data_IF_553635735893
#
_entry.id   IF_553635735893
#
_cell.length_a   1.000
_cell.length_b   1.000
_cell.length_c   1.000
_cell.angle_alpha   90.00
_cell.angle_beta   90.00
_cell.angle_gamma   90.00
#
_symmetry.space_group_name_H-M   'P 1'
#
loop_
_entity.id
_entity.type
_entity.pdbx_description
1 polymer ?
#
# COMPACT_ATOMS: atom_id res chain seq x y z
N UNK A 1 -12.90 22.76 0.61
CA UNK A 1 -11.58 23.25 -0.27
C UNK A 1 -11.71 22.37 -1.75
N UNK A 2 -11.29 22.32 -2.63
CA UNK A 2 -11.66 21.07 -3.79
C UNK A 2 -10.16 20.43 -3.89
N UNK A 3 -9.99 19.42 -3.83
CA UNK A 3 -8.47 18.60 -3.84
C UNK A 3 -9.17 17.98 -5.18
N UNK A 4 -7.80 17.77 -5.87
CA UNK A 4 -7.89 17.81 -7.33
C UNK A 4 -6.51 16.60 -7.15
N UNK A 5 -6.84 15.69 -8.44
CA UNK A 5 -5.53 14.48 -8.57
C UNK A 5 -5.77 14.62 -9.91
N UNK A 6 -4.44 14.31 -10.65
CA UNK A 6 -4.04 13.75 -11.89
C UNK A 6 -5.05 13.10 -12.91
N UNK A 7 -5.31 13.59 -14.01
CA UNK A 7 -6.44 13.25 -14.77
C UNK A 7 -5.67 12.02 -15.32
N UNK A 8 -6.89 10.85 -15.49
CA UNK A 8 -6.49 9.77 -16.16
C UNK A 8 -7.24 8.76 -16.96
N UNK A 9 -6.89 8.40 -18.02
CA UNK A 9 -7.56 7.76 -19.00
C UNK A 9 -7.65 6.78 -19.57
N UNK A 10 -8.11 5.47 -20.02
CA UNK A 10 -7.40 4.45 -20.77
C UNK A 10 -8.25 3.65 -21.68
N UNK A 11 -7.41 2.95 -22.66
CA UNK A 11 -8.44 1.78 -23.25
C UNK A 11 -9.54 1.30 -22.39
N UNK A 12 -9.21 0.72 -21.34
CA UNK A 12 -10.10 0.64 -20.43
C UNK A 12 -11.01 1.01 -19.52
N UNK A 13 -12.21 1.18 -19.68
CA UNK A 13 -13.43 1.72 -19.14
C UNK A 13 -13.99 1.52 -17.87
N UNK A 14 -13.22 0.32 -17.13
CA UNK A 14 -13.45 0.21 -15.86
C UNK A 14 -13.08 0.91 -14.66
N UNK A 15 -11.63 0.39 -15.26
CA UNK A 15 -10.32 1.24 -14.94
C UNK A 15 -10.60 2.73 -14.62
N UNK A 16 -11.15 3.07 -15.42
CA UNK A 16 -11.10 4.48 -15.40
C UNK A 16 -12.48 5.53 -14.80
N UNK A 17 -13.48 4.33 -14.45
CA UNK A 17 -14.26 4.48 -13.63
C UNK A 17 -14.26 4.92 -12.61
N UNK A 18 -13.23 3.56 -11.74
CA UNK A 18 -12.34 2.91 -10.61
C UNK A 18 -11.65 4.16 -10.38
N UNK A 19 -10.26 4.58 -10.89
CA UNK A 19 -9.56 5.87 -10.88
C UNK A 19 -10.75 7.00 -10.37
N UNK A 20 -11.03 7.44 -11.25
CA UNK A 20 -12.15 8.63 -10.56
C UNK A 20 -13.30 8.51 -9.76
N UNK A 21 -13.47 7.23 -9.42
CA UNK A 21 -14.34 7.08 -8.04
C UNK A 21 -13.20 7.20 -6.84
N UNK A 22 -12.24 6.33 -7.12
CA UNK A 22 -11.28 6.90 -6.03
C UNK A 22 -11.01 8.00 -5.86
N UNK A 23 -10.75 8.81 -6.84
CA UNK A 23 -10.52 10.38 -6.66
C UNK A 23 -11.80 11.12 -5.75
N UNK A 24 -12.74 10.67 -6.06
CA UNK A 24 -13.97 11.62 -5.54
C UNK A 24 -13.98 10.79 -3.93
N UNK A 25 -13.57 9.52 -4.03
CA UNK A 25 -13.67 9.03 -2.81
C UNK A 25 -12.64 9.33 -1.66
N UNK A 26 -11.46 9.73 -2.19
CA UNK A 26 -10.78 10.45 -0.75
C UNK A 26 -10.80 11.67 -0.40
N UNK A 27 -11.41 12.44 -1.22
CA UNK A 27 -11.56 14.01 -0.98
C UNK A 27 -12.54 13.99 0.20
N UNK A 28 -13.72 12.84 -0.08
CA UNK A 28 -14.93 12.90 1.52
C UNK A 28 -13.98 12.24 1.97
N UNK A 29 -13.58 11.95 2.11
CA UNK A 29 -12.74 11.29 3.51
C UNK A 29 -11.62 12.20 4.38
N UNK A 30 -10.91 13.22 3.38
CA UNK A 30 -10.59 14.30 3.84
C UNK A 30 -11.43 15.53 4.92
N UNK A 31 -11.00 15.78 6.04
CA UNK A 31 -11.73 16.21 7.66
C UNK A 31 -11.06 17.28 7.76
N UNK A 32 -11.46 18.31 8.15
CA UNK A 32 -10.83 19.71 8.66
C UNK A 32 -11.42 19.01 10.31
N UNK A 33 -10.81 19.31 11.27
CA UNK A 33 -10.39 19.75 12.82
C UNK A 33 -10.01 19.91 13.05
N UNK A 34 -9.90 20.65 14.45
CA UNK A 34 -9.64 21.67 15.66
C UNK A 34 -7.86 21.13 15.45
N UNK A 35 -7.60 19.74 15.23
CA UNK A 35 -6.60 19.16 15.34
C UNK A 35 -5.34 19.25 13.65
N UNK A 36 -6.29 19.94 12.65
CA UNK A 36 -5.58 19.78 11.14
C UNK A 36 -6.73 19.00 10.47
N UNK A 37 -6.27 18.66 9.22
CA UNK A 37 -6.68 17.67 8.72
C UNK A 37 -6.55 16.26 9.18
N UNK A 38 -7.28 16.12 8.63
CA UNK A 38 -7.09 14.12 8.65
C UNK A 38 -7.78 13.47 7.83
N UNK A 39 -7.43 12.36 7.38
CA UNK A 39 -7.93 11.39 6.72
C UNK A 39 -8.83 10.35 7.12
N UNK A 40 -9.84 9.84 6.80
CA UNK A 40 -10.71 8.76 7.95
C UNK A 40 -11.07 7.73 6.66
N UNK A 41 -10.94 6.51 7.73
CA UNK A 41 -11.13 5.60 7.10
C UNK A 41 -12.58 5.17 7.06
N UNK A 42 -13.71 5.28 7.84
CA UNK A 42 -15.00 5.57 7.40
C UNK A 42 -15.54 6.96 7.15
N UNK A 43 -16.73 6.61 6.72
CA UNK A 43 -17.08 8.56 6.68
C UNK A 43 -18.07 8.83 7.98
N UNK A 44 -19.12 7.56 8.26
CA UNK A 44 -19.33 7.85 9.43
C UNK A 44 -18.89 7.66 10.58
N UNK A 45 -18.90 8.16 11.87
CA UNK A 45 -18.27 8.36 12.56
C UNK A 45 -18.46 6.87 13.54
N UNK A 46 -17.43 6.22 13.81
CA UNK A 46 -17.33 4.59 13.98
C UNK A 46 -16.26 5.00 15.86
N UNK A 47 -17.29 4.14 17.10
CA UNK A 47 -16.57 4.29 18.21
C UNK A 47 -15.06 4.16 18.63
N UNK A 48 -14.89 3.53 17.51
CA UNK A 48 -13.43 2.85 18.10
C UNK A 48 -12.00 3.70 17.15
N UNK A 49 -12.76 4.72 16.41
CA UNK A 49 -11.85 5.62 15.36
C UNK A 49 -11.66 7.33 16.54
N UNK A 50 -11.93 7.12 17.63
CA UNK A 50 -11.75 8.24 18.61
C UNK A 50 -12.50 9.49 17.82
N UNK A 51 -12.19 10.91 18.64
CA UNK A 51 -13.10 12.19 18.44
C UNK A 51 -12.55 13.02 16.87
N UNK A 52 -12.08 12.12 16.34
CA UNK A 52 -11.06 12.80 14.66
C UNK A 52 -12.16 11.77 13.54
N UNK A 53 -12.46 10.48 14.26
CA UNK A 53 -12.63 9.50 13.20
C UNK A 53 -11.61 8.97 12.17
N UNK A 54 -10.74 8.74 12.65
CA UNK A 54 -9.21 8.08 12.43
C UNK A 54 -8.58 7.18 12.96
N UNK A 55 -7.91 6.34 12.59
CA UNK A 55 -6.80 5.20 12.55
C UNK A 55 -5.64 4.89 12.34
N UNK A 56 -4.58 4.92 12.96
CA UNK A 56 -3.58 4.39 12.35
C UNK A 56 -3.17 3.22 11.11
N UNK A 57 -4.24 2.24 11.30
CA UNK A 57 -4.24 0.95 10.82
C UNK A 57 -4.32 1.44 8.93
N UNK A 58 -5.04 2.62 8.41
CA UNK A 58 -4.76 2.74 7.17
C UNK A 58 -4.26 4.39 6.87
N UNK A 59 -3.52 4.54 7.67
CA UNK A 59 -2.56 5.70 7.35
C UNK A 59 -1.62 5.81 6.39
N UNK A 60 -0.97 4.63 6.27
CA UNK A 60 0.02 4.55 5.02
C UNK A 60 -0.66 4.62 3.68
N UNK A 61 -2.07 3.83 3.45
CA UNK A 61 -3.11 3.74 2.60
C UNK A 61 -2.79 5.22 2.07
N UNK A 62 -3.56 5.88 3.05
CA UNK A 62 -3.58 7.99 3.06
C UNK A 62 -2.87 8.58 2.28
N UNK A 63 -1.45 7.66 2.98
CA UNK A 63 -0.19 8.54 2.43
C UNK A 63 0.12 8.31 0.83
N UNK A 64 -0.18 7.28 0.41
CA UNK A 64 0.75 6.47 -0.80
C UNK A 64 -0.89 7.23 -1.18
N UNK A 65 -2.28 7.24 -1.29
CA UNK A 65 -2.80 7.91 -2.32
C UNK A 65 -2.95 9.79 -2.54
N UNK A 66 -3.00 10.23 -1.37
CA UNK A 66 -3.03 11.46 -1.08
C UNK A 66 -1.51 12.15 -1.37
N UNK A 67 -0.21 11.18 -1.66
CA UNK A 67 0.73 11.98 -2.29
C UNK A 67 0.68 12.23 -3.55
N UNK A 68 -0.29 12.12 -4.27
CA UNK A 68 -0.79 12.54 -5.67
C UNK A 68 -1.86 13.95 -6.06
N UNK A 69 -2.16 14.72 -4.56
CA UNK A 69 -3.04 15.68 -4.70
C UNK A 69 -2.09 16.59 -5.30
N UNK A 70 -2.63 17.48 -6.05
CA UNK A 70 -2.26 18.81 -6.53
C UNK A 70 -1.94 19.68 -5.12
N UNK A 71 -3.08 19.69 -4.07
CA UNK A 71 -2.16 20.47 -3.09
C UNK A 71 -2.64 19.61 -1.61
N UNK A 72 -1.13 18.96 -1.11
CA UNK A 72 -0.77 18.21 -0.54
C UNK A 72 -0.92 18.83 1.02
N UNK A 73 -1.25 20.03 1.25
CA UNK A 73 -1.61 21.02 2.46
C UNK A 73 -2.26 19.70 3.67
N UNK A 74 -3.35 19.33 3.19
CA UNK A 74 -4.23 18.15 4.01
C UNK A 74 -3.39 17.00 4.77
N UNK A 75 -2.66 16.19 3.68
CA UNK A 75 -1.69 15.32 4.04
C UNK A 75 -0.74 16.07 5.33
N UNK A 76 0.42 17.20 4.89
CA UNK A 76 1.54 18.00 5.55
C UNK A 76 0.41 17.81 6.91
N UNK A 77 -0.53 18.48 7.05
CA UNK A 77 -1.20 18.95 8.96
C UNK A 77 -1.31 17.12 9.01
N UNK A 78 -2.27 16.22 7.93
CA UNK A 78 -2.19 14.98 9.03
C UNK A 78 -1.10 14.04 9.38
N UNK A 79 0.24 14.22 8.39
CA UNK A 79 1.57 13.98 9.02
C UNK A 79 1.57 14.31 10.69
N UNK A 80 1.77 15.52 10.83
CA UNK A 80 1.30 16.48 12.33
C UNK A 80 0.59 15.90 13.28
N UNK A 81 -0.52 15.59 12.44
CA UNK A 81 -1.32 15.31 13.42
C UNK A 81 -1.00 13.63 14.35
N UNK A 82 -0.09 12.88 13.07
CA UNK A 82 0.07 11.69 13.80
C UNK A 82 1.32 11.87 14.87
N UNK A 83 2.02 12.70 14.28
CA UNK A 83 3.50 13.21 15.52
C UNK A 83 2.75 13.98 16.55
N UNK A 84 1.51 14.54 16.74
CA UNK A 84 1.58 15.30 18.08
C UNK A 84 0.08 14.50 18.99
N UNK A 85 -0.90 14.32 17.86
CA UNK A 85 -2.09 14.44 18.38
C UNK A 85 -2.72 12.76 18.11
N UNK A 86 -2.61 12.38 17.44
CA UNK A 86 -3.06 10.88 16.68
C UNK A 86 -2.05 9.50 18.01
N UNK A 87 -3.32 8.64 17.65
CA UNK A 87 -2.18 7.05 18.53
C UNK A 87 -1.50 6.66 17.19
N UNK A 88 -0.02 7.08 16.45
CA UNK A 88 0.60 6.13 15.74
C UNK A 88 1.01 4.70 15.75
N UNK A 89 0.88 4.22 16.71
CA UNK A 89 0.52 3.23 17.87
C UNK A 89 -0.41 1.87 17.72
N UNK A 90 -1.32 2.53 18.14
CA UNK A 90 -2.76 1.78 18.14
C UNK A 90 -2.85 0.82 17.00
N UNK A 91 -2.31 1.12 15.98
CA UNK A 91 -2.13 -0.60 14.62
C UNK A 91 -0.81 0.09 14.12
N UNK A 92 0.06 -0.97 13.55
CA UNK A 92 1.17 -0.60 13.56
C UNK A 92 1.59 -0.33 11.86
N UNK A 93 1.90 0.17 11.42
CA UNK A 93 2.14 1.71 10.06
C UNK A 93 3.54 1.93 9.91
N UNK A 94 4.40 2.11 9.06
CA UNK A 94 5.21 2.90 8.61
C UNK A 94 5.75 4.64 8.34
N UNK A 95 5.20 5.05 9.48
CA UNK A 95 4.93 6.85 9.38
C UNK A 95 6.01 7.32 8.95
N UNK A 96 7.32 6.92 9.22
CA UNK A 96 8.38 7.75 8.65
C UNK A 96 8.80 7.11 6.74
N UNK A 97 8.40 6.45 6.50
CA UNK A 97 8.35 6.08 5.27
C UNK A 97 7.29 6.93 4.62
N UNK A 98 5.65 6.69 5.14
CA UNK A 98 5.31 7.40 4.45
C UNK A 98 4.90 8.77 4.38
N UNK A 99 5.53 9.42 5.30
CA UNK A 99 5.62 10.73 5.45
C UNK A 99 7.13 10.96 4.30
N UNK A 100 8.21 10.22 3.95
CA UNK A 100 9.06 10.17 3.44
C UNK A 100 8.48 10.33 1.79
N UNK A 101 7.51 9.36 1.54
CA UNK A 101 7.39 9.25 0.15
C UNK A 101 6.07 10.09 -0.27
N UNK A 102 5.73 10.57 0.74
CA UNK A 102 5.23 12.27 0.42
C UNK A 102 6.11 13.04 -0.14
N UNK A 103 7.11 13.49 0.57
CA UNK A 103 8.63 14.33 0.27
C UNK A 103 8.99 13.76 -1.37
N UNK A 104 9.23 12.16 -1.89
CA UNK A 104 10.15 11.92 -3.14
C UNK A 104 8.95 12.54 -4.24
N UNK A 105 7.58 12.59 -3.94
CA UNK A 105 7.16 13.09 -4.95
C UNK A 105 6.52 15.09 -4.88
N UNK A 106 6.64 15.68 -4.10
CA UNK A 106 6.91 16.40 -3.91
C UNK A 106 8.14 17.58 -4.06
N UNK A 107 9.04 17.23 -3.67
CA UNK A 107 10.36 17.60 -3.78
C UNK A 107 10.60 18.46 -2.76
N UNK A 108 9.59 18.40 -2.03
CA UNK A 108 9.56 19.52 -0.44
C UNK A 108 10.18 18.71 1.04
N UNK A 109 11.14 18.43 1.37
CA UNK A 109 11.90 17.60 2.57
C UNK A 109 11.41 18.58 4.00
N UNK A 110 10.50 19.22 3.95
CA UNK A 110 10.35 20.34 4.97
C UNK A 110 9.75 19.85 5.97
N UNK A 111 8.37 19.16 6.08
CA UNK A 111 7.55 18.59 6.77
C UNK A 111 8.53 17.30 7.54
N UNK A 112 9.55 16.28 6.73
CA UNK A 112 9.84 15.27 7.02
C UNK A 112 11.20 15.62 7.81
N UNK A 113 11.95 16.42 7.73
CA UNK A 113 13.08 17.21 8.49
C UNK A 113 12.44 18.00 9.79
N UNK A 114 11.31 18.45 9.70
CA UNK A 114 10.96 19.22 11.23
C UNK A 114 10.25 18.35 12.21
N UNK A 115 9.50 17.16 11.74
CA UNK A 115 8.87 16.14 12.55
C UNK A 115 9.93 14.74 12.81
N UNK A 116 11.45 15.20 11.97
CA UNK A 116 12.16 14.61 12.03
C UNK A 116 12.64 13.89 14.30
N UNK A 117 12.69 14.67 14.84
CA UNK A 117 12.69 14.18 16.43
C UNK A 117 11.58 13.44 16.89
N UNK A 118 9.91 13.91 16.40
CA UNK A 118 8.92 12.83 16.54
C UNK A 118 9.15 11.88 15.84
N UNK A 119 9.13 11.80 14.63
CA UNK A 119 9.28 10.80 13.67
C UNK A 119 10.11 9.31 15.32
N UNK A 120 11.69 9.99 14.86
CA UNK A 120 12.80 9.21 15.76
C UNK A 120 12.17 8.42 17.34
N UNK A 121 11.27 9.48 18.30
CA UNK A 121 10.40 9.11 19.27
C UNK A 121 9.97 7.94 18.41
N UNK A 122 8.64 8.28 18.09
CA UNK A 122 7.83 6.97 17.40
C UNK A 122 8.19 6.07 17.12
N UNK A 123 9.44 5.70 16.35
CA UNK A 123 10.11 4.64 15.76
C UNK A 123 10.85 3.94 17.33
N UNK A 124 11.52 5.01 18.32
CA UNK A 124 12.18 4.10 19.80
C UNK A 124 11.15 3.34 20.77
N UNK A 125 9.52 3.89 20.21
CA UNK A 125 8.71 3.53 21.46
C UNK A 125 8.12 2.01 21.04
N UNK A 126 8.54 1.69 19.95
CA UNK A 126 8.04 0.40 19.29
C UNK A 126 9.09 -0.73 19.36
N UNK A 127 10.43 0.00 20.58
CA UNK A 127 11.05 -0.96 21.48
C UNK A 127 10.49 -2.08 22.32
N UNK A 128 8.92 -1.46 22.87
CA UNK A 128 7.98 -2.34 23.87
C UNK A 128 7.91 -3.65 23.38
N UNK A 129 7.82 -3.66 22.02
CA UNK A 129 7.49 -5.09 21.19
C UNK A 129 8.67 -5.61 20.68
N UNK A 130 9.89 -5.49 21.28
CA UNK A 130 10.71 -5.58 20.76
C UNK A 130 11.41 -6.94 21.23
N UNK A 131 11.66 -7.94 20.58
CA UNK A 131 11.88 -9.40 21.33
C UNK A 131 13.58 -9.62 21.56
N UNK A 132 13.68 -10.35 22.55
CA UNK A 132 15.69 -10.90 23.05
C UNK A 132 16.60 -10.94 21.79
N UNK A 133 15.22 -11.40 20.40
CA UNK A 133 16.23 -11.89 18.95
C UNK A 133 16.09 -10.26 18.03
N UNK A 134 15.41 -9.15 18.61
CA UNK A 134 16.07 -7.83 18.10
C UNK A 134 14.73 -7.91 16.75
N UNK A 135 13.75 -8.70 16.38
CA UNK A 135 13.06 -8.40 16.24
C UNK A 135 11.86 -8.07 16.67
N UNK A 136 10.32 -7.17 16.28
CA UNK A 136 9.46 -7.09 16.62
C UNK A 136 8.17 -8.11 16.44
N UNK A 137 7.95 -8.28 17.89
CA UNK A 137 6.24 -9.50 17.93
C UNK A 137 4.69 -8.62 17.80
N UNK A 138 4.23 -8.75 17.27
CA UNK A 138 2.87 -8.21 17.02
C UNK A 138 1.37 -9.24 17.01
N UNK A 139 0.50 -8.85 18.23
CA UNK A 139 -0.72 -9.21 18.29
C UNK A 139 -1.46 -9.58 17.00
N UNK A 140 -2.18 -10.37 16.86
CA UNK A 140 -3.05 -10.66 15.90
C UNK A 140 -4.12 -9.19 15.44
N UNK A 141 -4.33 -8.77 14.41
CA UNK A 141 -5.43 -7.65 13.64
C UNK A 141 -4.61 -6.08 14.20
N UNK A 142 -3.53 -6.11 15.03
CA UNK A 142 -2.80 -4.65 14.78
C UNK A 142 -1.99 -4.32 14.10
N UNK A 143 -2.04 -5.12 13.03
CA UNK A 143 -1.47 -4.85 11.83
C UNK A 143 -2.54 -4.71 10.63
N UNK A 144 -3.85 -5.00 10.85
CA UNK A 144 -5.00 -4.89 9.91
C UNK A 144 -5.38 -6.16 9.43
N UNK A 145 -4.61 -7.17 10.04
CA UNK A 145 -4.92 -8.52 9.56
C UNK A 145 -5.38 -9.20 10.63
N UNK A 146 -6.77 -9.16 11.10
CA UNK A 146 -7.77 -9.50 12.37
C UNK A 146 -8.25 -11.26 11.99
N UNK A 147 -8.21 -11.71 13.03
CA UNK A 147 -8.17 -13.60 12.87
C UNK A 147 -7.23 -14.20 11.56
N UNK A 148 -6.34 -13.64 11.43
CA UNK A 148 -5.46 -14.51 10.03
C UNK A 148 -5.11 -16.09 10.81
N UNK A 149 -4.93 -17.21 10.07
CA UNK A 149 -4.72 -18.46 10.13
C UNK A 149 -3.50 -18.37 11.38
N UNK A 150 -2.27 -17.59 10.61
CA UNK A 150 -1.00 -17.41 11.13
C UNK A 150 -0.78 -17.00 12.97
N UNK A 151 -1.96 -15.81 12.84
CA UNK A 151 -2.27 -15.44 14.39
C UNK A 151 -0.92 -14.95 14.83
N UNK A 152 -0.77 -14.35 16.07
CA UNK A 152 0.59 -13.58 16.69
C UNK A 152 1.64 -13.75 16.64
N UNK A 153 2.73 -13.37 16.88
CA UNK A 153 3.82 -13.51 16.94
C UNK A 153 4.92 -12.77 15.98
N UNK A 154 6.08 -12.65 15.30
CA UNK A 154 6.93 -12.31 14.87
C UNK A 154 6.21 -12.43 13.32
N UNK A 155 5.98 -11.27 12.96
CA UNK A 155 4.62 -10.79 11.71
C UNK A 155 5.58 -10.24 10.72
N UNK A 156 5.66 -10.33 9.58
CA UNK A 156 6.11 -9.75 8.34
C UNK A 156 5.68 -8.28 8.28
N UNK A 157 4.27 -8.07 8.27
CA UNK A 157 4.23 -6.27 8.81
C UNK A 157 4.68 -5.59 9.35
N UNK A 158 4.41 -5.86 10.85
CA UNK A 158 5.48 -4.85 11.91
C UNK A 158 6.72 -4.94 11.09
N UNK A 159 7.93 -6.30 11.13
CA UNK A 159 9.21 -6.14 10.69
C UNK A 159 9.61 -5.69 9.65
N UNK A 160 8.82 -5.32 8.36
CA UNK A 160 8.64 -4.97 7.76
C UNK A 160 8.75 -3.25 7.62
N UNK A 161 7.76 -2.81 7.91
CA UNK A 161 7.82 -1.49 8.46
C UNK A 161 8.46 -0.57 9.56
N UNK A 162 9.48 -1.53 10.48
CA UNK A 162 10.16 -1.07 11.17
C UNK A 162 11.64 -1.12 10.23
N UNK A 163 11.77 -1.80 9.20
CA UNK A 163 12.60 -1.67 8.29
C UNK A 163 12.70 -0.50 7.75
N UNK A 164 11.49 -0.31 6.73
CA UNK A 164 11.54 0.86 6.15
C UNK A 164 11.49 1.86 6.94
N UNK A 165 10.75 2.18 8.36
CA UNK A 165 10.90 3.35 8.87
C UNK A 165 12.46 4.00 9.29
N UNK A 166 13.68 2.83 10.03
CA UNK A 166 14.25 2.71 9.71
C UNK A 166 15.06 3.53 8.71
N UNK A 167 14.92 2.99 7.05
CA UNK A 167 15.24 3.73 6.06
C UNK A 167 15.43 5.46 5.94
N UNK A 168 14.08 5.40 6.29
CA UNK A 168 13.51 6.73 6.13
C UNK A 168 14.08 7.29 6.64
N UNK A 169 14.07 7.09 8.45
CA UNK A 169 15.02 7.78 9.19
C UNK A 169 16.55 8.04 8.99
N UNK A 170 17.10 7.10 8.51
CA UNK A 170 18.49 7.74 7.74
C UNK A 170 18.60 8.21 7.04
N UNK A 171 18.03 8.50 5.80
CA UNK A 171 17.73 9.50 4.81
C UNK A 171 17.24 10.74 5.47
N UNK A 172 16.44 10.71 6.40
CA UNK A 172 15.60 12.30 6.82
C UNK A 172 17.12 12.88 7.97
N UNK A 173 17.58 11.73 8.75
CA UNK A 173 18.87 12.07 10.12
C UNK A 173 20.12 12.65 8.80
N UNK A 174 20.19 12.02 7.86
CA UNK A 174 21.51 12.83 6.83
C UNK A 174 20.73 13.75 6.23
N UNK A 175 19.55 14.35 5.47
CA UNK A 175 19.22 16.09 5.17
C UNK A 175 19.22 16.70 6.21
N UNK A 176 19.06 16.17 7.70
CA UNK A 176 19.44 17.42 8.63
C UNK A 176 20.73 17.36 8.96
N UNK A 177 21.34 16.48 9.30
CA UNK A 177 22.64 16.54 9.32
C UNK A 177 23.20 15.72 10.42
N UNK A 178 21.91 14.59 11.00
CA UNK A 178 22.66 13.92 12.17
C UNK A 178 23.47 12.44 11.45
N UNK A 179 24.31 12.46 11.34
CA UNK A 179 25.34 11.62 10.78
C UNK A 179 25.42 9.80 11.77
N UNK A 180 25.39 10.69 13.43
CA UNK A 180 25.52 9.46 14.41
C UNK A 180 23.76 8.78 14.20
N UNK A 181 23.07 9.61 14.39
CA UNK A 181 21.52 8.87 14.47
C UNK A 181 21.55 8.40 13.12
N UNK A 182 21.93 8.50 11.55
CA UNK A 182 22.21 8.43 10.44
C UNK A 182 22.28 7.10 10.33
N UNK A 183 24.19 6.63 10.73
CA UNK A 183 24.58 5.31 10.76
C UNK A 183 23.65 4.06 11.50
N UNK A 184 23.05 4.89 12.89
CA UNK A 184 22.59 4.04 13.64
C UNK A 184 21.28 3.66 12.98
N UNK A 185 20.64 4.27 12.41
CA UNK A 185 19.24 3.46 11.94
C UNK A 185 19.35 2.61 10.50
N UNK A 186 20.55 2.94 9.77
CA UNK A 186 21.03 2.26 8.88
C UNK A 186 21.30 0.60 9.15
N UNK A 187 22.21 0.86 10.43
CA UNK A 187 22.69 -0.54 11.01
C UNK A 187 21.12 -1.05 11.39
N UNK A 188 20.10 -1.10 11.93
CA UNK A 188 19.30 -1.12 12.25
C UNK A 188 18.32 -2.07 11.16
N UNK A 189 18.26 -0.96 9.98
CA UNK A 189 17.31 -1.76 8.84
C UNK A 189 18.37 -2.84 8.24
N UNK A 190 19.56 -2.70 8.27
CA UNK A 190 20.48 -3.66 7.59
C UNK A 190 20.23 -4.94 8.66
N UNK A 191 20.20 -4.96 9.78
CA UNK A 191 19.67 -6.14 10.96
C UNK A 191 18.47 -6.33 10.72
N UNK A 192 17.31 -5.54 10.65
CA UNK A 192 15.96 -6.08 10.39
C UNK A 192 15.97 -7.21 8.91
N UNK A 193 16.97 -6.33 8.17
CA UNK A 193 16.74 -7.09 6.10
C UNK A 193 17.09 -8.35 7.22
N UNK A 194 18.17 -8.44 7.30
CA UNK A 194 19.02 -9.89 7.75
C UNK A 194 17.90 -10.76 8.45
N UNK A 195 17.41 -10.10 9.05
CA UNK A 195 16.71 -11.41 9.98
C UNK A 195 15.51 -11.76 9.65
N UNK A 196 14.60 -11.10 9.31
CA UNK A 196 13.40 -10.88 8.33
C UNK A 196 13.64 -12.05 7.24
N UNK A 197 14.89 -11.87 6.23
CA UNK A 197 15.22 -12.89 5.66
C UNK A 197 16.19 -14.20 6.12
N UNK A 198 16.38 -13.87 6.83
CA UNK A 198 17.02 -15.48 8.18
C UNK A 198 15.62 -16.01 8.57
N UNK A 199 14.95 -15.35 9.28
CA UNK A 199 13.80 -15.85 10.11
C UNK A 199 12.77 -16.40 10.11
N UNK A 200 12.05 -15.51 9.38
CA UNK A 200 10.56 -15.34 8.73
C UNK A 200 10.34 -15.73 7.32
N UNK A 201 11.90 -16.16 6.33
CA UNK A 201 11.49 -16.76 5.29
C UNK A 201 11.16 -18.65 5.69
N UNK A 202 10.25 -18.93 4.75
CA UNK A 202 9.81 -20.43 4.96
C UNK A 202 10.30 -21.40 3.93
N UNK A 203 11.19 -21.98 3.80
CA UNK A 203 11.30 -22.39 2.40
C UNK A 203 10.85 -23.87 2.38
N UNK A 204 9.91 -24.15 2.90
CA UNK A 204 8.82 -25.45 2.59
C UNK A 204 7.91 -24.67 1.92
N UNK A 205 7.33 -23.30 2.19
CA UNK A 205 6.04 -22.63 1.71
C UNK A 205 6.70 -22.04 0.62
N UNK A 206 7.96 -21.61 -0.06
CA UNK A 206 8.76 -20.64 -0.55
C UNK A 206 8.55 -19.11 -0.29
N UNK A 207 7.85 -18.72 0.72
CA UNK A 207 7.71 -17.58 1.17
C UNK A 207 7.69 -17.01 2.24
N UNK A 208 7.80 -15.57 2.94
CA UNK A 208 7.71 -15.73 4.71
C UNK A 208 6.80 -16.05 4.90
N UNK A 209 6.58 -15.89 6.49
CA UNK A 209 5.56 -16.23 7.22
C UNK A 209 6.25 -16.05 8.84
N UNK A 210 4.67 -16.48 9.75
CA UNK A 210 4.97 -15.69 10.76
C UNK A 210 5.39 -17.04 11.66
N UNK A 211 6.66 -16.66 12.67
CA UNK A 211 6.77 -17.20 13.98
C UNK A 211 6.07 -17.09 15.12
N UNK A 212 5.36 -17.60 15.51
CA UNK A 212 4.46 -17.50 16.66
C UNK A 212 5.00 -16.97 18.38
N UNK A 213 4.60 -16.21 18.88
CA UNK A 213 5.30 -16.05 20.17
C UNK A 213 5.78 -17.60 21.12
N UNK A 214 5.23 -18.64 20.74
CA UNK A 214 5.76 -19.96 21.36
C UNK A 214 7.27 -20.29 20.42
N UNK A 215 7.98 -19.98 19.43
CA UNK A 215 8.93 -20.09 18.50
C UNK A 215 8.06 -21.05 17.32
N UNK A 216 7.12 -21.48 17.16
CA UNK A 216 6.72 -22.16 16.48
C UNK A 216 6.42 -21.33 14.92
N UNK A 217 6.97 -21.78 14.00
CA UNK A 217 6.98 -21.65 12.22
C UNK A 217 5.24 -21.74 11.96
N UNK A 218 4.37 -21.02 11.68
CA UNK A 218 3.47 -21.05 10.91
C UNK A 218 3.73 -21.26 9.71
N UNK A 219 2.54 -23.02 8.97
CA UNK A 219 2.72 -23.45 7.91
C UNK A 219 1.55 -22.69 6.67
N UNK A 220 1.11 -21.90 6.87
CA UNK A 220 0.29 -21.09 5.52
C UNK A 220 0.46 -20.18 4.94
N UNK A 221 -0.14 -19.51 3.75
CA UNK A 221 0.86 -18.88 2.92
C UNK A 221 -0.54 -17.43 2.95
N UNK A 222 -0.16 -16.10 3.45
CA UNK A 222 -1.18 -15.15 3.50
C UNK A 222 -0.50 -13.99 2.75
N UNK A 223 -1.37 -13.14 2.42
CA UNK A 223 -1.24 -11.90 1.63
C UNK A 223 -0.07 -10.86 2.39
N UNK A 224 -0.17 -10.83 3.49
CA UNK A 224 0.42 -10.07 4.24
C UNK A 224 2.39 -11.01 4.44
N UNK A 225 2.31 -11.95 3.98
CA UNK A 225 3.60 -12.54 3.50
C UNK A 225 3.85 -11.70 2.28
N UNK A 226 3.88 -11.13 1.62
CA UNK A 226 4.40 -10.41 0.58
C UNK A 226 4.44 -8.91 0.73
N UNK A 227 4.53 -8.23 2.19
CA UNK A 227 4.79 -7.27 2.53
C UNK A 227 6.64 -6.66 2.18
N UNK A 228 6.94 -7.72 2.75
CA UNK A 228 8.57 -7.35 2.57
C UNK A 228 9.08 -7.06 0.97
N UNK A 229 8.30 -7.31 -0.08
CA UNK A 229 8.69 -6.84 -1.20
C UNK A 229 8.47 -5.13 -1.39
N UNK A 230 7.27 -4.75 -0.71
CA UNK A 230 6.85 -3.58 -0.92
C UNK A 230 8.10 -2.68 -0.22
N UNK A 231 8.90 -3.03 0.15
CA UNK A 231 9.97 -2.38 0.75
C UNK A 231 11.38 -2.86 0.13
N UNK A 232 11.84 -4.15 -0.49
CA UNK A 232 12.60 -4.12 -1.20
C UNK A 232 13.16 -4.87 -0.07
N UNK A 233 13.10 -6.03 0.37
CA UNK A 233 13.52 -6.83 2.09
C UNK A 233 14.40 -7.80 1.11
N UNK A 234 13.60 -8.61 0.84
CA UNK A 234 13.89 -9.55 -0.23
C UNK A 234 14.92 -10.14 -1.14
N UNK A 235 16.00 -11.04 -1.39
CA UNK A 235 17.11 -10.98 -1.91
C UNK A 235 16.28 -11.65 -3.48
N UNK A 236 17.15 -11.33 -4.23
CA UNK A 236 17.13 -11.93 -5.75
C UNK A 236 16.82 -13.79 -5.58
N UNK A 237 16.03 -14.01 -6.36
CA UNK A 237 16.08 -15.47 -6.16
C UNK A 237 14.72 -16.19 -5.39
N UNK A 238 14.15 -15.16 -5.00
CA UNK A 238 13.05 -15.03 -3.17
C UNK A 238 11.84 -15.17 -4.26
N UNK A 239 10.91 -15.47 -5.35
CA UNK A 239 10.40 -14.48 -5.91
C UNK A 239 9.21 -15.77 -6.67
N UNK A 240 9.49 -17.12 -6.50
CA UNK A 240 8.28 -17.77 -7.12
C UNK A 240 7.05 -18.05 -6.21
N UNK A 241 7.09 -17.32 -5.10
CA UNK A 241 5.70 -16.86 -4.56
C UNK A 241 5.02 -16.34 -5.22
N UNK A 242 5.38 -15.36 -6.05
CA UNK A 242 4.53 -14.58 -6.82
C UNK A 242 3.63 -15.55 -7.61
N UNK A 243 3.81 -16.74 -8.06
CA UNK A 243 3.09 -17.55 -9.25
C UNK A 243 1.95 -17.81 -8.34
N UNK A 244 1.48 -17.63 -7.17
CA UNK A 244 0.43 -18.29 -6.12
C UNK A 244 -0.21 -16.92 -6.06
N UNK A 245 -0.01 -15.52 -6.74
CA UNK A 245 -1.36 -14.71 -7.04
C UNK A 245 -2.22 -15.26 -8.11
N UNK A 246 -1.65 -15.79 -9.13
CA UNK A 246 -2.15 -16.40 -10.17
C UNK A 246 -2.70 -17.75 -10.06
N UNK A 247 -3.25 -18.68 -8.96
CA UNK A 247 -2.88 -19.72 -8.47
C UNK A 247 -4.47 -19.94 -7.90
N UNK A 248 -5.47 -20.32 -9.00
CA UNK A 248 -6.75 -20.35 -8.36
C UNK A 248 -7.01 -21.12 -7.12
N UNK A 249 -5.99 -21.94 -7.10
CA UNK A 249 -6.10 -23.53 -5.66
C UNK A 249 -5.37 -22.73 -4.63
N UNK A 250 -4.67 -21.37 -5.08
CA UNK A 250 -3.82 -20.35 -3.56
C UNK A 250 -4.48 -19.02 -3.42
N UNK A 251 -4.77 -18.05 -3.78
CA UNK A 251 -4.79 -16.75 -3.99
C UNK A 251 -5.90 -16.29 -5.08
N UNK A 252 -5.73 -16.88 -5.89
CA UNK A 252 -6.83 -16.58 -7.23
C UNK A 252 -8.26 -16.62 -6.97
N UNK A 253 -8.92 -16.05 -7.28
CA UNK A 253 -10.99 -15.80 -6.98
C UNK A 253 -11.53 -15.20 -8.11
N UNK A 254 -12.45 -15.19 -8.40
CA UNK A 254 -13.34 -14.91 -9.65
C UNK A 254 -13.47 -13.49 -8.99
N UNK A 255 -13.71 -13.19 -7.54
CA UNK A 255 -13.60 -11.30 -6.78
C UNK A 255 -12.56 -11.40 -6.64
N UNK A 256 -11.15 -11.37 -6.59
CA UNK A 256 -10.24 -10.82 -5.81
C UNK A 256 -9.25 -11.88 -5.51
N UNK A 257 -7.69 -11.16 -4.96
CA UNK A 257 -7.05 -12.14 -4.19
C UNK A 257 -7.93 -12.57 -2.65
N UNK A 258 -7.76 -13.67 -2.54
CA UNK A 258 -8.45 -14.39 -1.17
C UNK A 258 -6.38 -13.95 -0.28
N UNK A 259 -6.90 -13.35 1.06
CA UNK A 259 -6.42 -13.43 1.82
C UNK A 259 -5.56 -14.14 2.66
N UNK A 260 -5.09 -15.51 2.52
CA UNK A 260 -5.23 -16.80 3.00
C UNK A 260 -5.51 -17.54 1.77
N UNK A 261 -4.08 -18.93 1.74
CA UNK A 261 -4.19 -19.88 0.83
C UNK A 261 -5.58 -20.87 0.96
N UNK A 262 -6.41 -21.06 -0.13
CA UNK A 262 -7.16 -21.83 -0.76
C UNK A 262 -7.38 -23.38 -0.22
N UNK A 263 -5.69 -23.56 -0.22
CA UNK A 263 -5.98 -24.88 0.25
C UNK A 263 -5.78 -25.50 1.78
N UNK A 264 -5.37 -24.78 2.60
CA UNK A 264 -5.55 -24.48 3.83
C UNK A 264 -6.30 -24.94 4.60
N UNK A 265 -6.00 -26.04 5.75
CA UNK A 265 -6.96 -26.39 6.48
C UNK A 265 -8.15 -25.67 7.28
N UNK A 266 -7.99 -24.48 7.80
CA UNK A 266 -8.35 -23.37 8.29
C UNK A 266 -8.67 -22.14 7.54
N UNK A 267 -8.32 -22.17 5.98
CA UNK A 267 -9.25 -21.24 5.13
C UNK A 267 -10.50 -21.07 5.78
N UNK A 268 -11.18 -19.97 5.62
CA UNK A 268 -12.54 -19.29 6.09
C UNK A 268 -13.36 -20.21 7.20
N UNK A 269 -12.54 -20.19 7.93
CA UNK A 269 -12.87 -21.27 9.07
C UNK A 269 -13.72 -20.72 9.99
N UNK A 270 -14.77 -20.73 10.15
CA UNK A 270 -15.95 -19.48 10.58
C UNK A 270 -16.11 -18.78 12.68
N UNK A 271 -15.61 -17.50 12.46
CA UNK A 271 -15.53 -17.08 14.02
C UNK A 271 -16.52 -15.90 13.94
N UNK A 272 -17.13 -15.71 15.41
CA UNK A 272 -18.30 -14.84 15.15
C UNK A 272 -17.38 -13.70 15.44
N UNK A 273 -17.24 -12.79 14.20
CA UNK A 273 -16.64 -11.86 13.87
C UNK A 273 -16.79 -11.48 12.33
N UNK A 274 -16.78 -10.33 11.99
CA UNK A 274 -16.98 -9.70 10.19
C UNK A 274 -16.09 -9.36 9.47
N UNK A 275 -15.14 -8.98 10.54
CA UNK A 275 -13.65 -8.80 9.70
C UNK A 275 -12.50 -9.79 9.70
N UNK A 276 -12.63 -10.95 9.12
CA UNK A 276 -12.06 -12.15 8.87
C UNK A 276 -11.09 -11.87 7.70
N UNK A 277 -9.69 -12.47 8.21
CA UNK A 277 -8.68 -12.27 7.17
C UNK A 277 -8.20 -14.05 7.01
N UNK A 278 -8.50 -14.62 7.25
CA UNK A 278 -8.64 -15.72 6.51
C UNK A 278 -9.32 -16.51 6.15
N UNK A 279 -9.57 -15.54 4.39
CA UNK A 279 -9.85 -15.69 3.06
C UNK A 279 -10.69 -15.23 1.90
N UNK A 280 -11.28 -14.34 2.85
CA UNK A 280 -12.27 -13.01 2.10
C UNK A 280 -10.84 -12.00 1.47
N UNK A 281 -11.62 -11.38 0.68
CA UNK A 281 -11.12 -10.42 -0.58
C UNK A 281 -11.02 -8.96 0.64
N UNK A 282 -9.98 -8.71 0.98
CA UNK A 282 -9.73 -6.87 1.44
C UNK A 282 -9.15 -5.92 0.84
N UNK A 283 -9.83 -5.30 0.73
CA UNK A 283 -8.62 -3.85 -0.81
C UNK A 283 -7.69 -3.48 0.11
N UNK A 284 -7.41 -3.49 1.68
CA UNK A 284 -6.55 -3.33 2.33
C UNK A 284 -5.29 -4.20 1.22
N UNK A 285 -5.70 -5.72 1.85
CA UNK A 285 -4.57 -6.67 1.47
C UNK A 285 -4.12 -6.62 0.03
N UNK A 286 -5.64 -6.35 -0.40
CA UNK A 286 -4.70 -6.47 -2.33
C UNK A 286 -3.95 -4.67 -2.76
N UNK A 287 -4.15 -3.94 -2.06
CA UNK A 287 -3.40 -2.74 -2.46
C UNK A 287 -2.04 -2.81 -2.30
N UNK A 288 -1.87 -3.25 -0.77
CA UNK A 288 -0.22 -3.76 -0.35
C UNK A 288 0.20 -4.78 -1.45
N UNK A 289 -0.55 -6.09 -1.71
CA UNK A 289 -0.10 -6.86 -2.39
C UNK A 289 0.21 -6.86 -3.86
N UNK A 290 -0.37 -5.36 -4.70
CA UNK A 290 0.03 -5.04 -5.79
C UNK A 290 0.77 -4.27 -5.75
N UNK A 291 1.18 -3.35 -4.58
CA UNK A 291 2.24 -2.21 -4.68
C UNK A 291 3.65 -3.27 -4.39
N UNK A 292 3.81 -4.72 -3.75
CA UNK A 292 4.68 -5.40 -3.72
C UNK A 292 4.99 -5.82 -4.89
N UNK A 293 4.01 -6.51 -5.80
CA UNK A 293 4.14 -6.63 -7.40
C UNK A 293 5.01 -5.89 -8.13
N UNK A 294 4.72 -4.26 -8.14
CA UNK A 294 4.60 -3.36 -8.95
C UNK A 294 6.65 -3.28 -8.21
N UNK A 295 6.79 -3.09 -6.93
CA UNK A 295 8.74 -2.88 -6.95
C UNK A 295 9.28 -4.37 -6.95
N UNK A 296 8.36 -5.64 -7.24
CA UNK A 296 9.08 -6.81 -7.00
C UNK A 296 9.70 -7.14 -9.16
N UNK A 297 8.57 -6.43 -9.85
CA UNK A 297 8.79 -6.29 -11.46
C UNK A 297 9.09 -4.89 -11.66
N UNK A 298 9.52 -4.27 -11.06
CA UNK A 298 10.33 -3.14 -11.41
C UNK A 298 12.13 -2.87 -11.22
N UNK A 299 12.39 -4.19 -10.00
CA UNK A 299 13.49 -4.69 -9.50
C UNK A 299 14.27 -6.00 -9.84
N UNK A 300 13.21 -6.20 -10.60
CA UNK A 300 13.90 -8.00 -10.92
C UNK A 300 14.22 -8.50 -12.19
N UNK A 301 15.32 -8.68 -12.60
CA UNK A 301 15.78 -9.36 -14.17
C UNK A 301 15.23 -10.16 -14.27
N UNK A 302 14.00 -10.90 -15.14
CA UNK A 302 13.62 -12.18 -15.49
C UNK A 302 12.24 -12.41 -14.73
N UNK A 303 11.22 -11.70 -13.90
CA UNK A 303 10.66 -11.80 -12.99
C UNK A 303 9.90 -13.57 -13.65
N UNK A 304 9.21 -13.84 -12.40
CA UNK A 304 8.16 -14.85 -12.36
C UNK A 304 6.94 -14.59 -12.91
N UNK A 305 6.40 -13.41 -12.62
CA UNK A 305 4.68 -13.22 -13.00
C UNK A 305 5.07 -11.85 -14.02
N UNK A 306 4.78 -11.62 -14.89
CA UNK A 306 5.12 -10.45 -16.22
C UNK A 306 3.84 -8.87 -15.33
N UNK A 307 4.26 -8.05 -16.60
CA UNK A 307 3.65 -6.85 -16.57
C UNK A 307 2.34 -6.81 -16.80
N UNK A 308 1.89 -7.71 -17.76
CA UNK A 308 0.45 -8.03 -17.79
C UNK A 308 -0.17 -9.23 -17.15
N UNK A 309 0.49 -10.27 -15.84
CA UNK A 309 -0.41 -10.61 -14.90
C UNK A 309 -0.52 -9.55 -13.96
N UNK A 310 0.29 -8.57 -13.60
CA UNK A 310 -0.14 -7.59 -13.12
C UNK A 310 -0.90 -6.74 -13.16
N UNK A 311 -0.99 -6.26 -14.50
CA UNK A 311 -2.50 -5.42 -15.34
C UNK A 311 -3.76 -6.10 -15.04
N UNK A 312 -3.53 -7.51 -15.31
CA UNK A 312 -4.69 -8.35 -15.69
C UNK A 312 -5.48 -8.20 -13.65
N UNK A 313 -4.19 -8.64 -12.84
CA UNK A 313 -4.75 -8.79 -11.27
C UNK A 313 -5.28 -7.24 -11.25
N UNK A 314 -5.06 -5.91 -11.43
CA UNK A 314 -4.97 -4.55 -11.24
C UNK A 314 -6.98 -4.23 -11.83
N UNK A 315 -7.11 -5.16 -12.84
CA UNK A 315 -8.49 -4.90 -13.74
C UNK A 315 -9.22 -5.47 -13.02
N UNK A 316 -9.16 -6.88 -12.67
CA UNK A 316 -10.12 -7.82 -11.91
C UNK A 316 -9.88 -6.91 -10.33
N UNK A 317 -9.14 -6.20 -9.63
CA UNK A 317 -9.62 -5.27 -8.66
C UNK A 317 -10.18 -4.02 -8.75
N UNK A 318 -10.22 -3.49 -9.81
CA UNK A 318 -11.05 -2.56 -10.57
C UNK A 318 -12.61 -2.72 -10.92
N UNK A 319 -12.81 -4.13 -11.33
CA UNK A 319 -13.83 -4.34 -11.02
C UNK A 319 -14.46 -4.71 -10.21
N UNK A 320 -14.22 -5.17 -9.06
CA UNK A 320 -14.53 -5.45 -7.79
C UNK A 320 -15.27 -3.90 -6.41
N UNK A 321 -14.45 -3.00 -7.75
CA UNK A 321 -15.39 -1.28 -7.23
C UNK A 321 -16.65 -1.46 -7.00
N UNK A 322 -17.59 -2.43 -7.23
CA UNK A 322 -18.94 -2.31 -7.24
C UNK A 322 -20.22 -2.69 -6.31
N UNK A 323 -20.89 -1.92 -5.79
CA UNK A 323 -22.15 -2.81 -5.44
C UNK A 323 -22.78 -3.20 -5.89
N UNK A 324 -23.65 -4.05 -5.73
CA UNK A 324 -24.92 -5.31 -6.44
C UNK A 324 -25.17 -4.74 -7.47
N UNK A 325 -25.70 -3.62 -7.28
CA UNK A 325 -26.92 -2.57 -8.52
C UNK A 325 -25.32 -2.81 -9.88
N UNK A 326 -23.92 -2.61 -9.51
CA UNK A 326 -23.00 -2.34 -10.99
C UNK A 326 -22.49 -0.63 -10.49
N UNK A 327 -22.77 0.22 -9.25
CA UNK A 327 -22.35 1.61 -9.05
C UNK A 327 -20.99 1.01 -8.41
N UNK A 328 -20.22 2.41 -8.42
CA UNK A 328 -19.38 2.35 -7.94
C UNK A 328 -19.12 2.44 -6.02
N UNK A 329 -17.73 1.52 -5.97
CA UNK A 329 -18.61 1.28 -4.13
C UNK A 329 -17.27 0.39 -3.78
N UNK A 330 -17.11 0.68 -2.71
CA UNK A 330 -16.31 -0.41 -1.70
C UNK A 330 -16.45 0.01 -0.34
N UNK A 331 -16.14 -1.62 0.39
CA UNK A 331 -16.51 -1.76 1.92
C UNK A 331 -15.42 -2.87 2.05
N UNK A 332 -15.43 -2.74 3.50
CA UNK A 332 -14.30 -3.56 3.93
C UNK A 332 -13.41 -4.86 3.61
N UNK A 333 -14.73 -5.76 3.43
CA UNK A 333 -14.44 -7.26 2.37
C UNK A 333 -15.17 -7.65 1.81
N UNK A 334 -14.96 -8.91 1.02
CA UNK A 334 -15.61 -9.02 -0.03
C UNK A 334 -15.59 -10.63 -0.04
N UNK A 335 -16.76 -11.85 -0.33
CA UNK A 335 -16.66 -13.17 -0.53
C UNK A 335 -16.07 -13.07 -1.92
N UNK A 336 -14.80 -14.23 -1.88
CA UNK A 336 -13.91 -14.29 -3.10
C UNK A 336 -14.46 -14.75 -4.28
N UNK A 337 -15.71 -15.67 -3.66
CA UNK A 337 -16.32 -16.57 -4.63
C UNK A 337 -17.74 -15.89 -5.29
N UNK A 338 -18.65 -15.42 -4.88
CA UNK A 338 -19.99 -14.42 -4.79
C UNK A 338 -19.70 -12.79 -4.87
N UNK A 339 -18.58 -12.67 -4.98
CA UNK A 339 -18.52 -10.81 -4.62
C UNK A 339 -19.28 -10.01 -3.80
N UNK A 340 -19.95 -10.79 -2.79
CA UNK A 340 -20.69 -10.12 -1.50
C UNK A 340 -19.78 -9.28 -0.59
N UNK A 341 -20.13 -8.17 -0.62
CA UNK A 341 -19.71 -7.48 0.95
C UNK A 341 -19.82 -8.17 2.15
N UNK A 342 -19.00 -8.82 2.62
CA UNK A 342 -18.89 -10.08 3.53
C UNK A 342 -19.84 -9.11 5.06
N UNK A 343 -18.91 -7.59 5.64
CA UNK A 343 -18.72 -7.07 7.09
C UNK A 343 -20.36 -6.76 6.64
N UNK A 344 -20.59 -6.31 5.90
CA UNK A 344 -22.07 -5.29 5.57
C UNK A 344 -23.14 -6.55 5.97
N UNK A 345 -23.13 -7.57 5.08
CA UNK A 345 -23.65 -8.88 4.97
C UNK A 345 -24.24 -9.83 6.15
N UNK A 346 -22.88 -9.74 6.96
CA UNK A 346 -22.87 -9.94 8.09
C UNK A 346 -23.17 -9.56 9.17
N UNK A 347 -23.18 -7.93 9.33
CA UNK A 347 -23.87 -7.17 9.96
C UNK A 347 -24.79 -6.90 10.35
N UNK A 348 -25.54 -7.30 8.99
CA UNK A 348 -27.21 -7.11 8.06
C UNK A 348 -27.90 -8.10 8.78
N UNK A 349 -27.50 -9.31 8.81
CA UNK A 349 -27.70 -10.69 9.69
C UNK A 349 -27.96 -10.39 11.29
N UNK A 350 -27.06 -10.30 11.90
CA UNK A 350 -27.15 -9.63 13.60
C UNK A 350 -27.99 -8.92 13.48
N UNK A 351 -28.45 -7.89 12.76
CA UNK A 351 -29.39 -6.82 13.45
C UNK A 351 -28.94 -5.41 13.81
N UNK A 352 -27.77 -5.26 13.29
CA UNK A 352 -26.84 -4.50 13.82
C UNK A 352 -27.12 -3.17 12.87
N UNK A 353 -27.37 -1.84 13.72
CA UNK A 353 -27.68 -0.14 12.79
C UNK A 353 -26.64 -0.12 12.00
N UNK A 354 -25.49 -0.99 12.92
CA UNK A 354 -24.53 -0.12 11.77
C UNK A 354 -24.04 -0.82 10.70
N UNK A 355 -24.87 -1.62 10.20
CA UNK A 355 -24.20 -2.26 9.27
C UNK A 355 -23.85 -1.72 7.59
N UNK A 356 -24.45 -0.54 7.82
CA UNK A 356 -23.75 0.65 6.46
C UNK A 356 -22.22 1.38 6.58
N UNK A 357 -21.74 0.94 7.96
CA UNK A 357 -20.38 1.77 8.37
C UNK A 357 -19.36 1.58 7.43
N UNK A 358 -18.96 0.31 6.98
CA UNK A 358 -17.99 0.05 5.44
C UNK A 358 -18.18 0.47 4.21
N UNK A 359 -19.67 1.28 4.26
CA UNK A 359 -19.70 2.04 3.18
C UNK A 359 -19.04 3.29 2.36
N UNK A 360 -18.09 2.97 1.19
CA UNK A 360 -17.05 4.06 0.92
C UNK A 360 -15.98 3.50 1.92
N UNK A 361 -15.47 2.79 2.12
CA UNK A 361 -14.56 2.38 2.78
C UNK A 361 -13.10 2.44 2.25
N UNK A 362 -12.36 3.47 3.05
CA UNK A 362 -11.13 3.71 2.68
C UNK A 362 -9.54 3.22 2.88
N UNK A 363 -9.62 1.96 2.05
CA UNK A 363 -8.08 1.01 2.50
C UNK A 363 -7.72 0.49 1.35
N UNK A 364 -7.39 1.81 0.51
CA UNK A 364 -7.32 1.32 -1.22
C UNK A 364 -5.99 2.36 -1.58
N UNK A 365 -5.04 1.97 -2.39
CA UNK A 365 -4.36 2.42 -2.59
C UNK A 365 -4.18 2.73 -4.32
N UNK A 366 -5.24 2.59 -4.92
CA UNK A 366 -5.84 2.27 -6.06
C UNK A 366 -5.35 3.30 -7.15
N UNK A 367 -4.81 4.84 -6.82
CA UNK A 367 -4.76 6.19 -7.49
C UNK A 367 -3.31 5.37 -7.11
N UNK A 368 -2.55 5.55 -6.32
CA UNK A 368 -0.93 5.03 -6.24
C UNK A 368 -0.63 4.14 -7.46
N UNK A 369 -1.28 3.17 -7.22
CA UNK A 369 -1.15 1.38 -8.29
C UNK A 369 -1.44 2.29 -9.62
N UNK A 370 -2.65 3.22 -10.11
CA UNK A 370 -2.77 3.34 -11.40
C UNK A 370 -1.32 4.62 -11.61
N UNK A 371 -0.34 5.31 -11.03
CA UNK A 371 -0.08 6.30 -11.22
C UNK A 371 1.53 5.40 -11.31
N UNK A 372 1.88 5.01 -10.36
CA UNK A 372 2.93 4.12 -9.84
C UNK A 372 3.26 2.57 -10.98
N UNK A 373 2.34 1.65 -11.48
CA UNK A 373 1.98 0.93 -11.53
C UNK A 373 1.87 0.98 -13.32
N UNK A 374 0.80 1.31 -13.55
CA UNK A 374 -0.01 1.33 -15.08
C UNK A 374 0.89 2.36 -15.76
N UNK A 375 1.45 3.25 -15.24
CA UNK A 375 1.74 4.97 -15.54
C UNK A 375 3.15 4.50 -15.48
N UNK A 376 3.97 3.73 -14.54
CA UNK A 376 5.31 3.35 -13.78
C UNK A 376 5.94 4.26 -13.47
N UNK A 377 5.02 5.73 -12.82
CA UNK A 377 6.24 6.81 -12.16
C UNK A 377 6.65 6.26 -10.85
N UNK A 378 7.98 6.69 -11.07
CA UNK A 378 8.75 6.29 -9.80
C UNK A 378 9.48 6.98 -8.94
N UNK A 379 8.62 7.62 -7.73
CA UNK A 379 9.03 8.39 -7.14
C UNK A 379 10.73 8.33 -6.35
N UNK A 380 11.41 9.44 -6.56
CA UNK A 380 12.51 9.10 -5.94
C UNK A 380 13.56 10.92 -5.48
N UNK A 381 14.32 10.56 -4.58
CA UNK A 381 14.50 11.82 -4.72
C UNK A 381 15.57 12.33 -5.57
N UNK A 382 15.85 13.70 -6.24
CA UNK A 382 16.64 14.16 -7.05
C UNK A 382 15.68 14.86 -7.92
N UNK A 383 16.94 15.25 -8.74
CA UNK A 383 16.23 15.38 -10.31
C UNK A 383 16.37 14.55 -11.23
N UNK A 384 16.24 13.06 -11.53
CA UNK A 384 16.13 12.36 -11.85
C UNK A 384 14.76 11.28 -11.61
N UNK A 385 14.08 11.06 -13.42
CA UNK A 385 12.88 10.62 -12.82
C UNK A 385 12.76 9.37 -14.04
N UNK A 386 12.58 7.83 -13.06
CA UNK A 386 12.41 6.87 -14.58
C UNK A 386 10.68 6.99 -14.04
N UNK A 387 10.40 6.69 -16.00
CA UNK A 387 8.79 6.14 -15.70
C UNK A 387 9.15 5.05 -16.43
N UNK A 388 8.50 4.02 -16.23
CA UNK A 388 8.50 2.21 -16.23
C UNK A 388 7.02 2.05 -16.30
N UNK A 389 6.07 1.99 -17.52
CA UNK A 389 5.06 1.88 -17.33
C UNK A 389 4.58 -0.25 -17.16
N UNK A 390 4.12 -0.32 -16.40
CA UNK A 390 3.51 -1.75 -15.99
C UNK A 390 2.45 -2.17 -16.53
N UNK A 391 1.71 -1.15 -17.36
CA UNK A 391 -0.01 -1.41 -18.38
C UNK A 391 0.03 -1.03 -19.70
N UNK A 392 1.71 -1.31 -19.94
CA UNK A 392 2.08 -2.06 -21.79
C UNK A 392 0.98 -3.00 -22.31
N UNK A 393 0.44 -3.63 -21.82
CA UNK A 393 -0.97 -4.63 -22.24
C UNK A 393 -2.29 -4.04 -22.67
N UNK A 394 -2.35 -2.58 -22.07
CA UNK A 394 -3.58 -2.21 -22.70
C UNK A 394 -3.06 -1.25 -24.06
N UNK A 395 -4.66 -0.60 -24.62
CA UNK A 395 -4.17 -0.41 -26.05
C UNK A 395 -3.72 0.67 -25.73
N UNK A 396 -3.98 2.00 -24.29
CA UNK A 396 -3.66 3.06 -24.38
C UNK A 396 -4.16 3.49 -22.82
N UNK A 397 -2.78 4.48 -22.46
CA UNK A 397 -3.41 5.33 -21.53
C UNK A 397 -2.71 6.48 -21.57
N UNK A 398 -3.21 7.60 -20.93
CA UNK A 398 -2.82 9.25 -20.52
C UNK A 398 -3.22 9.30 -19.16
N UNK A 399 -2.35 10.13 -18.09
CA UNK A 399 -2.21 10.42 -17.21
C UNK A 399 -1.48 11.91 -17.28
N UNK A 400 -2.32 12.90 -16.49
CA UNK A 400 -2.32 14.55 -17.29
C UNK A 400 -2.29 15.13 -15.78
N UNK A 401 -1.44 16.28 -15.65
CA UNK A 401 -1.07 17.14 -14.67
C UNK A 401 -0.86 16.59 -13.28
N UNK A 402 0.02 15.65 -13.45
CA UNK A 402 1.01 14.74 -12.77
C UNK A 402 2.13 16.24 -11.62
N UNK A 403 1.38 16.50 -10.70
CA UNK A 403 2.61 17.48 -10.12
C UNK A 403 4.32 16.91 -9.09
N UNK A 404 4.98 17.19 -9.48
CA UNK A 404 6.20 16.59 -9.11
C UNK A 404 7.37 17.02 -9.15
N UNK A 405 8.16 17.60 -7.81
CA UNK A 405 9.02 18.58 -7.78
C UNK A 405 8.80 19.91 -8.32
N UNK A 406 7.84 20.08 -8.27
CA UNK A 406 7.29 21.52 -8.80
C UNK A 406 7.26 21.51 -10.25
N UNK A 407 7.54 20.76 -10.99
CA UNK A 407 7.10 20.76 -12.35
C UNK A 407 5.40 19.84 -12.59
N UNK A 408 5.21 20.09 -14.04
CA UNK A 408 3.36 19.06 -14.07
C UNK A 408 4.18 18.32 -15.65
N UNK A 409 4.00 16.94 -14.99
CA UNK A 409 3.95 15.84 -15.74
C UNK A 409 3.13 15.21 -16.77
N UNK A 410 2.85 14.84 -17.99
CA UNK A 410 2.03 14.48 -18.49
C UNK A 410 2.41 12.66 -19.25
N UNK A 411 1.93 11.93 -18.84
CA UNK A 411 2.87 10.34 -19.60
C UNK A 411 1.46 9.98 -20.40
N UNK A 412 1.64 9.43 -21.13
CA UNK A 412 1.05 8.73 -22.41
C UNK A 412 1.33 7.66 -22.70
N UNK A 413 0.69 6.85 -23.27
CA UNK A 413 1.26 4.96 -23.61
C UNK A 413 0.00 4.73 -24.68
N UNK A 414 0.31 4.63 -26.14
CA UNK A 414 0.09 3.84 -26.84
C UNK A 414 0.68 2.23 -27.83
N UNK A 415 0.01 1.56 -27.99
CA UNK A 415 0.29 0.45 -28.94
C UNK A 415 1.13 0.94 -29.72
N UNK A 416 0.98 1.92 -30.91
CA UNK A 416 0.93 2.75 -31.63
C UNK A 416 2.17 3.90 -31.49
N UNK A 417 2.45 4.31 -30.54
CA UNK A 417 2.99 5.62 -30.74
C UNK A 417 4.47 5.49 -29.71
N UNK A 418 4.38 4.11 -28.55
CA UNK A 418 4.91 4.12 -27.55
C UNK A 418 4.87 4.93 -26.43
N UNK A 419 5.96 5.04 -25.48
CA UNK A 419 5.81 5.64 -24.29
C UNK A 419 6.60 7.28 -24.34
N UNK A 420 5.45 8.01 -24.53
CA UNK A 420 5.89 9.58 -24.35
C UNK A 420 5.30 9.96 -23.08
N UNK A 421 6.50 11.02 -22.76
CA UNK A 421 6.60 12.01 -21.23
C UNK A 421 6.48 13.44 -21.76
N UNK A 422 5.54 14.44 -20.84
CA UNK A 422 6.02 15.73 -21.27
C UNK A 422 6.32 16.31 -20.04
N UNK A 423 6.79 17.38 -20.11
CA UNK A 423 7.42 17.69 -18.62
C UNK A 423 7.09 19.96 -19.15
N UNK A 424 6.08 20.23 -18.28
CA UNK A 424 5.84 21.29 -18.40
C UNK A 424 5.33 21.66 -19.75
N UNK A 425 4.85 20.97 -20.24
CA UNK A 425 4.31 21.05 -21.63
C UNK A 425 5.65 21.13 -22.69
N UNK A 426 6.10 21.64 -22.39
CA UNK A 426 7.76 22.00 -23.53
C UNK A 426 8.69 21.07 -23.96
N UNK A 427 9.17 20.55 -22.69
CA UNK A 427 10.35 19.04 -22.74
C UNK A 427 9.49 17.82 -23.06
N UNK A 428 9.92 16.81 -24.00
CA UNK A 428 9.44 15.73 -24.73
C UNK A 428 10.54 14.65 -24.54
N UNK A 429 9.80 13.49 -24.20
CA UNK A 429 10.89 12.10 -23.90
C UNK A 429 9.93 11.21 -24.38
N UNK A 430 11.03 10.11 -25.62
CA UNK A 430 9.42 9.24 -26.28
C UNK A 430 10.32 7.70 -26.38
N UNK A 431 10.07 6.83 -25.90
CA UNK A 431 10.80 5.77 -26.49
C UNK A 431 9.61 4.83 -27.67
N UNK A 432 10.32 4.26 -28.31
CA UNK A 432 9.22 3.28 -29.41
C UNK A 432 7.84 2.18 -28.35
N UNK A 433 7.29 1.71 -28.58
CA UNK A 433 6.11 0.82 -28.51
C UNK A 433 7.13 -0.50 -27.90
N UNK A 434 7.34 -1.22 -26.42
CA UNK A 434 7.84 -2.36 -26.26
C UNK A 434 7.06 -2.93 -24.94
N UNK A 435 7.24 -3.66 -24.95
CA UNK A 435 6.60 -4.61 -23.75
C UNK A 435 6.73 -4.06 -22.57
N UNK A 436 8.13 -3.68 -22.39
CA UNK A 436 9.47 -3.50 -21.23
C UNK A 436 9.66 -2.43 -22.02
N UNK A 437 9.40 -1.19 -21.97
CA UNK A 437 9.82 0.17 -21.95
C UNK A 437 9.76 0.83 -21.00
N UNK A 438 11.22 1.81 -20.73
CA UNK A 438 11.31 2.71 -19.66
C UNK A 438 11.96 3.75 -20.27
N UNK A 439 11.98 4.87 -19.48
CA UNK A 439 12.57 5.93 -19.86
C UNK A 439 12.83 6.87 -18.43
N UNK A 440 14.15 7.50 -18.54
CA UNK A 440 14.69 8.18 -17.03
C UNK A 440 14.78 9.58 -17.91
N UNK A 441 14.38 10.42 -17.27
CA UNK A 441 14.36 11.63 -17.50
C UNK A 441 14.95 12.55 -16.51
N UNK A 442 15.33 14.56 -16.90
CA UNK A 442 15.73 15.09 -15.96
C UNK A 442 14.62 16.23 -15.74
N UNK A 443 14.73 16.55 -14.85
CA UNK A 443 13.31 17.35 -14.21
C UNK A 443 14.03 18.89 -14.26
#
# INVERSE_FOLDING_TARGET
MKIAFPGFISSDRELNITYNYRCELYQRHVKETPAGYVITEFLPDVPWAGIYNTISCAASHHFREGRWMHDVTPLREYAEFWCTTGNPRLYSFPISNSILALTNVTGDRTIAKRLYPELARIYREWDDHKTPGGMYSQIDGYDGGEFSISGSGLRPPLNSYMTADARALCEIAEAVGDAESAARFREEADTLTRRINEDLWNPALGMYGVISDSGERRYVRELLDYIPWMYGIPPAGRDECFRYLLDETCFLAPYGLRTADASHPDYRKPFHHECLWNGPVWPFATAQTLTAVIEYLHTTENPTITSADFTRLLLQYAYTHRDEDGTPFLDENMDPDTGIWLARSILREWGRDDCERGRHYNHSTFIDLVITGICGIRPADGDELTVHPLGTSLESFVLEDVRYHGHTLTVAWSRESGLVVTVDGDRRYEAAPAEDVALTITL
#
